data_IF_850044317179
#
_entry.id   IF_850044317179
#
_cell.length_a   1.000
_cell.length_b   1.000
_cell.length_c   1.000
_cell.angle_alpha   90.00
_cell.angle_beta   90.00
_cell.angle_gamma   90.00
#
_symmetry.space_group_name_H-M   'P 1'
#
loop_
_entity.id
_entity.type
_entity.pdbx_description
1 polymer ?
#
# COMPACT_ATOMS: atom_id res chain seq x y z
N UNK A 1 -22.51 31.54 -15.94
CA UNK A 1 -22.46 29.77 -15.64
C UNK A 1 -20.96 29.42 -15.44
N UNK A 2 -20.67 28.71 -14.19
CA UNK A 2 -19.60 28.46 -14.19
C UNK A 2 -19.22 27.20 -14.92
N UNK A 3 -18.09 27.12 -15.75
CA UNK A 3 -17.26 25.89 -16.55
C UNK A 3 -17.47 24.81 -15.22
N UNK A 4 -17.78 23.67 -14.80
CA UNK A 4 -18.07 22.46 -15.19
C UNK A 4 -16.72 21.75 -15.57
N UNK A 5 -15.53 21.67 -14.72
CA UNK A 5 -14.39 20.88 -15.22
C UNK A 5 -14.68 19.48 -15.49
N UNK A 6 -14.50 18.91 -16.49
CA UNK A 6 -14.45 17.67 -16.14
C UNK A 6 -13.42 16.83 -15.53
N UNK A 7 -13.99 15.73 -14.81
CA UNK A 7 -12.70 15.54 -13.84
C UNK A 7 -11.77 14.31 -14.47
N UNK A 8 -11.89 13.70 -15.52
CA UNK A 8 -11.29 12.74 -16.29
C UNK A 8 -10.40 13.14 -17.22
N UNK A 9 -9.99 14.45 -17.27
CA UNK A 9 -8.76 15.38 -17.94
C UNK A 9 -7.62 14.72 -17.20
N UNK A 10 -6.51 13.70 -17.57
CA UNK A 10 -5.55 14.05 -16.50
C UNK A 10 -4.69 15.18 -16.64
N UNK A 11 -4.00 15.68 -16.17
CA UNK A 11 -3.41 16.95 -16.31
C UNK A 11 -2.01 16.54 -17.09
N UNK A 12 -2.11 17.00 -18.08
CA UNK A 12 -1.11 17.07 -19.55
C UNK A 12 0.23 16.57 -18.81
N UNK A 13 0.59 15.47 -19.06
CA UNK A 13 2.33 14.93 -18.51
C UNK A 13 3.17 16.39 -18.87
N UNK A 14 3.45 17.10 -18.51
CA UNK A 14 4.83 17.64 -18.82
C UNK A 14 6.21 17.13 -19.26
N UNK A 15 6.39 17.61 -20.61
CA UNK A 15 7.79 17.19 -20.85
C UNK A 15 8.85 17.81 -19.97
N UNK A 16 9.97 16.65 -20.55
CA UNK A 16 11.50 16.95 -19.43
C UNK A 16 12.10 18.57 -19.84
N UNK A 17 12.54 19.06 -19.37
CA UNK A 17 12.92 20.33 -19.70
C UNK A 17 13.90 20.66 -20.19
N UNK A 18 14.84 19.45 -20.41
CA UNK A 18 16.09 19.29 -21.24
C UNK A 18 15.85 19.18 -22.57
N UNK A 19 15.76 20.06 -22.92
CA UNK A 19 15.43 20.36 -24.94
C UNK A 19 15.97 18.93 -25.57
N UNK A 20 16.76 18.24 -25.35
CA UNK A 20 17.20 16.66 -26.21
C UNK A 20 16.65 15.59 -25.93
N UNK A 21 15.74 15.99 -25.24
CA UNK A 21 14.41 14.79 -24.23
C UNK A 21 13.47 14.73 -23.81
N UNK A 22 13.02 13.69 -24.85
CA UNK A 22 11.69 13.78 -25.48
C UNK A 22 10.35 13.33 -24.40
N UNK A 23 11.15 12.48 -23.30
CA UNK A 23 10.76 11.84 -21.74
C UNK A 23 9.61 13.07 -21.09
N UNK A 24 8.71 12.15 -20.02
CA UNK A 24 8.18 12.65 -19.69
C UNK A 24 8.87 13.39 -18.16
N UNK A 25 8.59 14.61 -17.76
CA UNK A 25 9.30 14.96 -16.54
C UNK A 25 8.26 14.53 -15.50
N UNK A 26 9.26 14.17 -14.37
CA UNK A 26 8.61 13.09 -13.08
C UNK A 26 9.38 13.78 -11.75
N UNK A 27 9.92 14.76 -12.04
CA UNK A 27 10.81 15.33 -11.19
C UNK A 27 10.00 16.91 -10.72
N UNK A 28 9.82 17.40 -9.48
CA UNK A 28 9.35 18.73 -9.04
C UNK A 28 10.14 19.69 -10.01
N UNK A 29 11.64 19.77 -10.52
CA UNK A 29 12.02 20.77 -11.16
C UNK A 29 11.83 20.42 -12.52
N UNK A 30 10.90 19.77 -13.00
CA UNK A 30 10.60 19.06 -14.55
C UNK A 30 11.49 18.67 -15.65
N UNK A 31 12.32 17.85 -14.88
CA UNK A 31 13.15 16.87 -15.64
C UNK A 31 12.67 15.88 -15.40
N UNK A 32 13.18 14.91 -16.06
CA UNK A 32 12.75 13.17 -16.27
C UNK A 32 14.16 12.25 -15.71
N UNK A 33 13.72 11.65 -15.25
CA UNK A 33 14.45 10.61 -14.75
C UNK A 33 16.05 10.21 -15.02
N UNK A 34 16.54 10.35 -15.97
CA UNK A 34 17.78 10.37 -16.63
C UNK A 34 18.43 11.40 -16.74
N UNK A 35 17.72 12.47 -16.47
CA UNK A 35 18.18 14.09 -16.38
C UNK A 35 18.37 15.10 -14.78
N UNK A 36 17.17 14.24 -14.02
CA UNK A 36 17.69 14.42 -12.81
C UNK A 36 18.86 14.63 -12.09
N UNK A 37 19.47 15.47 -11.21
CA UNK A 37 20.80 15.73 -10.97
C UNK A 37 20.74 13.91 -10.11
N UNK A 38 22.11 13.34 -9.95
CA UNK A 38 21.94 11.81 -9.26
C UNK A 38 22.87 12.14 -8.24
N UNK A 39 21.57 12.65 -6.88
CA UNK A 39 22.45 12.95 -5.53
C UNK A 39 23.36 11.95 -5.06
N UNK A 40 24.60 11.68 -4.67
CA UNK A 40 25.30 10.35 -4.35
C UNK A 40 24.08 9.92 -2.84
N UNK A 41 23.95 9.30 -3.00
CA UNK A 41 23.36 8.92 -1.65
C UNK A 41 24.24 8.09 -0.67
N UNK A 42 24.06 8.59 0.27
CA UNK A 42 25.24 7.97 1.79
C UNK A 42 24.56 6.70 2.10
N UNK A 43 25.42 5.74 1.58
CA UNK A 43 24.60 4.15 2.10
C UNK A 43 23.87 4.13 3.70
N UNK A 44 22.87 3.52 3.13
CA UNK A 44 21.88 3.81 4.39
C UNK A 44 21.46 2.30 4.54
N UNK A 45 22.59 1.93 5.54
CA UNK A 45 22.33 0.62 6.48
C UNK A 45 21.14 0.52 7.25
N UNK A 46 20.49 1.98 7.78
CA UNK A 46 19.84 1.99 9.05
C UNK A 46 18.35 2.03 8.51
N UNK A 47 17.15 1.55 9.46
CA UNK A 47 16.04 1.19 9.08
C UNK A 47 15.47 2.27 8.94
N UNK A 48 14.28 3.03 8.29
CA UNK A 48 13.67 4.41 7.30
C UNK A 48 13.66 4.95 8.74
N UNK A 49 13.75 5.63 9.43
CA UNK A 49 13.33 6.66 10.66
C UNK A 49 11.62 7.22 9.99
N UNK A 50 10.96 6.71 11.31
CA UNK A 50 9.63 7.47 11.56
C UNK A 50 9.60 8.93 11.23
N UNK A 51 8.91 9.73 10.56
CA UNK A 51 9.50 11.10 10.50
C UNK A 51 8.84 11.44 12.42
N UNK A 52 9.70 12.15 12.79
CA UNK A 52 9.27 12.66 14.09
C UNK A 52 8.05 13.16 14.49
N UNK A 53 7.45 13.42 13.35
CA UNK A 53 5.84 14.58 13.42
C UNK A 53 5.01 13.71 13.31
N UNK A 54 5.32 12.24 12.46
CA UNK A 54 4.47 11.56 12.21
C UNK A 54 3.39 10.73 13.55
N UNK A 55 2.17 11.13 13.55
CA UNK A 55 1.23 10.53 14.60
C UNK A 55 0.93 9.36 13.69
N UNK A 56 1.08 7.71 14.13
CA UNK A 56 0.26 7.04 13.56
C UNK A 56 1.18 6.98 11.82
N UNK A 57 2.05 6.42 11.72
CA UNK A 57 2.52 6.52 10.48
C UNK A 57 2.09 5.47 9.48
N UNK A 58 1.88 5.41 8.37
CA UNK A 58 1.78 4.33 7.30
C UNK A 58 2.88 4.09 6.63
N UNK A 59 3.17 2.84 6.85
CA UNK A 59 4.56 2.07 5.64
C UNK A 59 3.84 1.41 4.72
N UNK A 60 4.92 1.51 3.56
CA UNK A 60 4.11 0.85 2.43
C UNK A 60 5.52 -0.04 1.61
N UNK A 61 5.50 -1.41 1.59
CA UNK A 61 6.57 -2.01 0.83
C UNK A 61 5.79 -2.61 -0.61
N UNK A 62 6.50 -2.19 -1.46
CA UNK A 62 6.51 -2.33 -3.33
C UNK A 62 7.19 -3.47 -3.22
N UNK A 63 7.12 -4.91 -3.51
CA UNK A 63 8.13 -5.25 -4.10
C UNK A 63 8.08 -5.30 -5.79
N UNK A 64 9.16 -5.73 -5.84
CA UNK A 64 9.38 -5.63 -7.46
C UNK A 64 10.40 -6.30 -8.09
N UNK A 65 10.60 -6.58 -9.37
CA UNK A 65 11.40 -7.20 -9.99
C UNK A 65 13.14 -5.72 -10.37
N UNK A 66 14.06 -6.57 -11.21
CA UNK A 66 14.78 -5.23 -11.29
C UNK A 66 15.34 -4.66 -10.34
N UNK A 67 16.12 -5.47 -9.41
CA UNK A 67 16.60 -4.76 -8.66
C UNK A 67 17.58 -3.56 -8.28
N UNK A 68 18.56 -3.84 -9.89
CA UNK A 68 19.26 -2.91 -10.22
C UNK A 68 18.97 -1.48 -10.58
N UNK A 69 17.69 -2.00 -10.93
CA UNK A 69 16.87 -0.56 -11.78
C UNK A 69 16.16 0.21 -10.31
N UNK A 70 16.05 -0.15 -9.21
CA UNK A 70 15.12 0.01 -8.35
C UNK A 70 16.41 0.96 -7.60
N UNK A 71 17.75 0.67 -7.16
CA UNK A 71 18.66 1.00 -6.64
C UNK A 71 19.40 2.20 -7.03
N UNK A 72 18.83 2.57 -8.85
CA UNK A 72 19.10 3.85 -9.12
C UNK A 72 17.96 5.31 -8.84
N UNK A 73 16.72 4.72 -8.03
CA UNK A 73 15.51 5.50 -7.64
C UNK A 73 15.70 5.95 -6.36
N UNK A 74 16.66 6.03 -5.99
CA UNK A 74 17.06 6.51 -4.58
C UNK A 74 17.12 8.05 -4.24
N UNK A 75 16.09 8.39 -4.97
CA UNK A 75 15.95 10.08 -4.91
C UNK A 75 14.55 9.97 -4.28
N UNK A 76 14.13 9.04 -4.63
CA UNK A 76 12.03 9.19 -3.36
C UNK A 76 11.78 7.93 -2.76
N UNK A 77 12.70 6.80 -2.74
CA UNK A 77 12.57 5.89 -2.04
C UNK A 77 13.84 5.61 -0.50
N UNK A 78 13.18 5.81 0.54
CA UNK A 78 13.77 6.08 1.49
C UNK A 78 14.53 4.49 1.80
N UNK A 79 14.12 3.34 1.32
CA UNK A 79 15.15 2.72 1.70
C UNK A 79 14.71 1.23 0.47
N UNK A 80 15.48 1.12 -0.35
CA UNK A 80 15.45 -0.05 -0.98
C UNK A 80 16.31 -1.44 -0.29
N UNK A 81 15.91 -2.48 -0.70
CA UNK A 81 16.61 -3.72 0.02
C UNK A 81 16.28 -4.52 -1.11
N UNK A 82 17.10 -5.56 -0.47
CA UNK A 82 16.80 -7.37 -1.47
C UNK A 82 15.95 -8.09 -0.90
N UNK A 83 15.03 -8.39 -1.42
CA UNK A 83 13.85 -9.50 -1.21
C UNK A 83 14.18 -10.83 -1.57
N UNK A 84 14.80 -12.01 -0.94
CA UNK A 84 15.15 -13.71 -1.41
C UNK A 84 13.79 -13.77 -1.64
N UNK A 85 12.45 -13.87 -1.45
CA UNK A 85 11.73 -13.98 -1.81
C UNK A 85 10.93 -14.12 -3.17
N UNK A 86 11.15 -12.81 -3.78
CA UNK A 86 10.54 -12.64 -5.12
C UNK A 86 12.04 -12.67 -6.06
N UNK A 87 13.18 -13.67 -5.60
CA UNK A 87 13.85 -14.18 -6.67
C UNK A 87 15.59 -13.32 -6.33
N UNK A 88 16.60 -13.63 -7.14
CA UNK A 88 17.61 -13.12 -7.13
C UNK A 88 17.78 -11.70 -7.35
N UNK A 89 16.67 -11.16 -8.44
CA UNK A 89 16.72 -9.71 -9.11
C UNK A 89 15.14 -8.95 -8.38
N UNK A 90 15.07 -9.87 -7.72
CA UNK A 90 14.31 -8.70 -6.12
C UNK A 90 14.31 -8.25 -5.80
N UNK A 91 13.58 -6.95 -5.68
CA UNK A 91 14.04 -6.13 -4.22
C UNK A 91 12.80 -5.23 -3.90
N UNK A 92 12.70 -4.90 -2.89
CA UNK A 92 11.52 -4.10 -2.01
C UNK A 92 11.88 -2.58 -1.66
N UNK A 93 10.71 -1.60 -2.27
CA UNK A 93 10.83 -0.36 -1.98
C UNK A 93 10.21 -0.07 -0.60
N UNK A 94 10.75 0.47 0.75
CA UNK A 94 10.20 0.56 2.00
C UNK A 94 9.81 2.03 1.75
N UNK A 95 8.70 2.60 2.32
CA UNK A 95 8.28 4.09 2.50
C UNK A 95 7.10 4.31 3.55
N UNK A 96 7.88 5.30 4.61
CA UNK A 96 6.78 5.85 5.68
C UNK A 96 6.42 6.99 5.54
N UNK A 97 5.21 7.83 5.72
CA UNK A 97 4.64 8.84 5.86
C UNK A 97 3.16 8.39 6.72
N UNK A 98 2.73 9.97 6.65
CA UNK A 98 1.54 10.10 7.35
C UNK A 98 0.66 9.98 6.34
N UNK A 99 -0.78 9.68 6.72
CA UNK A 99 -2.00 9.19 5.85
C UNK A 99 -1.92 9.97 5.40
N UNK A 100 -2.33 10.94 4.96
CA UNK A 100 -2.52 12.69 4.04
C UNK A 100 -1.55 12.32 2.84
N UNK A 101 -0.35 11.62 3.65
CA UNK A 101 0.68 11.81 2.07
C UNK A 101 1.03 10.99 1.35
N UNK A 102 1.35 9.88 1.99
CA UNK A 102 1.68 8.25 1.92
C UNK A 102 1.18 7.77 0.58
N UNK A 103 -0.25 8.01 -0.07
CA UNK A 103 -0.78 7.35 -0.85
C UNK A 103 -0.34 7.81 -1.73
N UNK A 104 0.02 9.41 -2.35
CA UNK A 104 0.43 9.75 -3.18
C UNK A 104 1.89 9.76 -3.79
N UNK A 105 3.03 9.80 -2.54
CA UNK A 105 4.25 8.94 -2.46
C UNK A 105 4.45 7.39 -3.20
N UNK A 106 3.65 6.64 -2.46
CA UNK A 106 3.70 5.33 -2.75
C UNK A 106 3.31 5.18 -4.71
N UNK A 107 2.25 6.01 -5.05
CA UNK A 107 1.89 6.08 -6.29
C UNK A 107 2.97 6.86 -7.38
N UNK A 108 3.70 8.04 -7.01
CA UNK A 108 4.52 8.55 -7.42
C UNK A 108 6.01 7.76 -7.57
N UNK A 109 6.59 6.96 -6.34
CA UNK A 109 7.55 6.30 -6.37
C UNK A 109 7.11 4.79 -7.23
N UNK A 110 6.25 4.48 -7.38
CA UNK A 110 5.72 2.99 -8.62
C UNK A 110 5.31 3.54 -9.77
N UNK A 111 4.95 4.75 -9.93
CA UNK A 111 5.04 5.29 -11.59
C UNK A 111 6.64 5.30 -11.71
N UNK A 112 7.62 5.98 -10.64
CA UNK A 112 8.89 6.06 -11.36
C UNK A 112 9.56 4.68 -11.85
N UNK A 113 9.66 4.16 -10.61
CA UNK A 113 9.65 2.22 -10.57
C UNK A 113 9.27 1.84 -12.33
N UNK A 114 8.14 2.12 -12.95
CA UNK A 114 7.49 1.39 -14.19
C UNK A 114 8.56 2.69 -15.35
N UNK A 115 8.80 3.52 -15.03
CA UNK A 115 9.28 4.26 -15.63
C UNK A 115 10.89 3.85 -15.96
N UNK A 116 11.53 3.54 -14.95
CA UNK A 116 13.03 2.49 -14.76
C UNK A 116 12.73 1.68 -15.40
N UNK A 117 11.57 0.65 -15.89
CA UNK A 117 12.18 -0.78 -15.75
C UNK A 117 11.52 -1.85 -14.93
N UNK A 118 11.43 -1.37 -14.07
CA UNK A 118 10.85 -2.39 -13.05
C UNK A 118 9.58 -2.87 -13.02
N UNK A 119 9.03 -3.96 -12.55
CA UNK A 119 7.94 -4.83 -12.82
C UNK A 119 7.73 -5.46 -11.85
N UNK A 120 6.55 -5.83 -11.93
CA UNK A 120 5.59 -6.42 -10.57
C UNK A 120 5.13 -8.25 -11.36
N UNK A 121 5.59 -8.97 -10.46
CA UNK A 121 5.45 -10.43 -11.26
C UNK A 121 4.27 -10.96 -10.05
N UNK A 122 3.87 -12.32 -10.41
CA UNK A 122 3.00 -13.20 -9.57
C UNK A 122 3.81 -13.36 -8.00
N UNK A 123 5.08 -13.71 -7.92
CA UNK A 123 5.78 -13.39 -6.39
C UNK A 123 5.78 -12.46 -6.04
N UNK A 124 5.81 -10.91 -6.57
CA UNK A 124 6.13 -10.06 -5.88
C UNK A 124 4.28 -9.61 -5.07
N UNK A 125 4.69 -9.23 -3.93
CA UNK A 125 3.44 -8.53 -2.57
C UNK A 125 3.62 -7.00 -2.74
N UNK A 126 2.17 -6.61 -1.94
CA UNK A 126 2.29 -5.04 -2.04
C UNK A 126 1.83 -5.06 -0.71
N UNK A 127 2.85 -4.67 0.55
CA UNK A 127 2.17 -4.78 1.85
C UNK A 127 2.17 -2.63 2.50
N UNK A 128 0.90 -3.23 3.31
CA UNK A 128 0.39 -1.93 3.94
C UNK A 128 0.96 -1.87 5.84
N UNK A 129 1.99 -1.23 6.34
CA UNK A 129 1.44 -1.14 7.67
C UNK A 129 0.73 -0.27 8.00
N UNK A 130 -0.25 -0.25 8.82
CA UNK A 130 -1.30 0.62 9.31
C UNK A 130 -0.11 1.01 10.93
N UNK A 131 0.74 1.94 11.08
CA UNK A 131 1.13 1.98 12.41
C UNK A 131 -0.17 2.09 13.75
N UNK A 132 0.11 2.22 14.74
CA UNK A 132 -0.66 1.71 15.88
C UNK A 132 0.12 3.04 16.83
N UNK A 133 -0.20 3.70 17.71
CA UNK A 133 -0.18 4.66 18.95
C UNK A 133 0.17 3.80 20.09
N UNK A 134 0.92 4.09 21.10
CA UNK A 134 1.48 3.53 22.19
C UNK A 134 0.36 3.10 22.96
N UNK A 135 -0.95 3.50 23.08
CA UNK A 135 -2.25 2.97 23.73
C UNK A 135 -3.09 1.88 23.00
N UNK A 136 -2.92 1.73 21.62
CA UNK A 136 -3.65 0.70 20.68
C UNK A 136 -2.55 -0.42 20.63
N UNK A 137 -1.50 -0.27 20.49
CA UNK A 137 -0.40 -1.39 20.24
C UNK A 137 0.09 -2.12 22.30
N UNK A 138 -0.17 -1.17 23.29
CA UNK A 138 -0.64 -2.06 24.44
C UNK A 138 -2.05 -2.63 24.86
N UNK A 139 -2.92 -2.11 24.26
CA UNK A 139 -3.81 -2.98 24.45
C UNK A 139 -4.23 -4.05 23.51
N UNK A 140 -3.23 -4.10 22.43
CA UNK A 140 -2.85 -5.42 22.14
C UNK A 140 -2.28 -6.29 22.52
N UNK A 141 -1.07 -6.06 22.78
CA UNK A 141 -0.08 -6.87 23.95
C UNK A 141 -1.03 -7.31 25.16
N UNK A 142 -1.54 -6.47 25.77
CA UNK A 142 -2.20 -6.63 27.30
C UNK A 142 -3.36 -6.96 27.30
N UNK A 143 -4.09 -6.71 26.17
CA UNK A 143 -5.69 -6.88 26.99
C UNK A 143 -5.95 -8.01 26.10
N UNK A 144 -6.56 -9.40 26.23
CA UNK A 144 -7.06 -10.20 25.13
C UNK A 144 -8.49 -10.15 24.71
N UNK A 145 -9.06 -8.94 25.39
CA UNK A 145 -10.30 -8.73 24.29
C UNK A 145 -10.09 -7.78 23.43
N UNK A 146 -9.21 -7.20 23.25
CA UNK A 146 -8.95 -6.05 22.01
C UNK A 146 -8.25 -6.93 21.12
N UNK A 147 -7.85 -8.18 21.39
CA UNK A 147 -6.84 -8.75 20.00
C UNK A 147 -8.27 -9.83 19.52
N UNK A 148 -9.54 -10.25 20.45
CA UNK A 148 -10.51 -10.64 20.13
C UNK A 148 -11.49 -10.06 19.48
N UNK A 149 -11.21 -8.54 19.77
CA UNK A 149 -12.43 -7.36 18.77
C UNK A 149 -11.61 -7.40 17.78
N UNK A 150 -10.26 -7.27 17.51
CA UNK A 150 -9.75 -7.09 16.09
C UNK A 150 -9.75 -8.46 15.64
N UNK A 151 -9.52 -9.40 15.94
CA UNK A 151 -9.97 -11.13 15.10
C UNK A 151 -11.09 -10.91 14.61
N UNK A 152 -12.44 -10.51 15.50
CA UNK A 152 -13.40 -10.58 14.76
C UNK A 152 -13.64 -9.12 13.45
N UNK A 153 -13.36 -8.58 14.00
CA UNK A 153 -13.42 -7.35 12.72
C UNK A 153 -12.34 -7.53 11.14
N UNK A 154 -11.18 -8.02 11.56
CA UNK A 154 -10.92 -9.20 10.17
C UNK A 154 -11.69 -10.09 10.11
N UNK A 155 -12.33 -11.11 10.83
CA UNK A 155 -12.70 -12.05 10.25
C UNK A 155 -14.48 -11.65 9.53
N UNK A 156 -14.61 -10.23 9.70
CA UNK A 156 -16.22 -10.04 9.30
C UNK A 156 -15.76 -9.79 8.10
N UNK A 157 -14.65 -9.16 7.25
CA UNK A 157 -14.30 -8.34 5.88
C UNK A 157 -13.38 -9.14 5.42
N UNK A 158 -12.88 -10.74 5.74
CA UNK A 158 -11.94 -11.46 5.24
C UNK A 158 -12.41 -12.51 3.95
N UNK A 159 -13.77 -12.88 4.26
CA UNK A 159 -14.44 -13.39 2.69
C UNK A 159 -14.41 -12.68 2.12
N UNK A 160 -14.89 -11.56 2.07
CA UNK A 160 -14.98 -10.08 0.85
C UNK A 160 -13.59 -9.43 0.37
N UNK A 161 -12.71 -9.81 0.99
CA UNK A 161 -10.96 -9.07 0.47
C UNK A 161 -10.71 -10.28 -0.21
N UNK A 162 -10.62 -11.71 0.00
CA UNK A 162 -10.00 -12.70 -0.70
C UNK A 162 -11.01 -13.06 -1.76
N UNK A 163 -12.54 -12.98 -2.17
CA UNK A 163 -13.32 -13.10 -3.16
C UNK A 163 -12.64 -12.13 -4.46
N UNK A 164 -12.45 -10.67 -3.92
CA UNK A 164 -11.83 -9.22 -4.49
C UNK A 164 -10.49 -9.13 -5.26
N UNK A 165 -9.67 -10.46 -4.82
CA UNK A 165 -8.38 -10.53 -5.17
C UNK A 165 -8.27 -11.48 -5.89
N UNK A 166 -6.37 -10.98 -6.78
CA UNK A 166 -6.12 -12.44 -7.84
C UNK A 166 -6.14 -13.59 -7.27
N UNK A 167 -6.47 -14.59 -8.23
CA UNK A 167 -6.01 -15.77 -7.64
C UNK A 167 -4.95 -16.06 -6.99
N UNK A 168 -4.09 -15.25 -7.69
CA UNK A 168 -1.99 -15.53 -7.01
C UNK A 168 -2.17 -15.26 -5.15
N UNK A 169 -2.99 -14.61 -5.22
CA UNK A 169 -2.92 -13.93 -3.59
C UNK A 169 -4.26 -14.66 -2.88
N UNK A 170 -5.20 -15.70 -3.45
CA UNK A 170 -5.80 -16.03 -2.61
C UNK A 170 -5.96 -17.37 -1.60
N UNK A 171 -5.58 -17.43 -0.58
CA UNK A 171 -4.95 -18.78 0.41
C UNK A 171 -3.79 -19.14 -0.43
N UNK A 172 -2.69 -18.69 -0.56
CA UNK A 172 -1.50 -18.98 -0.68
C UNK A 172 -0.77 -18.73 0.46
N UNK A 173 0.51 -19.37 0.39
CA UNK A 173 1.88 -19.99 1.57
C UNK A 173 2.26 -18.51 1.97
N UNK A 174 2.20 -17.66 1.51
CA UNK A 174 2.70 -15.82 2.33
C UNK A 174 1.13 -14.76 2.48
N UNK A 175 0.01 -15.54 2.29
CA UNK A 175 -0.90 -14.73 2.52
C UNK A 175 -2.00 -15.56 2.39
N UNK A 176 -2.35 -16.50 4.01
CA UNK A 176 -3.22 -17.14 4.34
C UNK A 176 -4.49 -16.56 5.33
N UNK A 177 -5.57 -17.22 5.67
CA UNK A 177 -6.48 -17.06 6.58
C UNK A 177 -6.32 -16.39 7.75
N UNK A 178 -6.91 -16.15 8.51
CA UNK A 178 -6.78 -15.50 10.10
C UNK A 178 -7.85 -16.81 10.95
N UNK A 179 -7.15 -18.06 11.05
CA UNK A 179 -8.47 -18.98 11.18
C UNK A 179 -8.36 -18.71 13.14
N UNK A 180 -7.88 -18.24 13.91
CA UNK A 180 -7.78 -17.80 14.57
C UNK A 180 -7.21 -16.63 15.57
N UNK A 181 -7.36 -16.00 16.76
CA UNK A 181 -6.93 -15.06 17.12
C UNK A 181 -5.00 -15.22 17.51
N UNK A 182 -4.22 -16.35 17.45
CA UNK A 182 -2.79 -16.33 17.71
C UNK A 182 -2.65 -15.99 16.17
N UNK A 183 -3.28 -16.40 15.02
CA UNK A 183 -2.92 -16.50 13.59
C UNK A 183 -2.98 -15.03 13.20
N UNK A 184 -2.99 -13.95 13.90
CA UNK A 184 -2.89 -12.33 13.92
C UNK A 184 -1.51 -12.22 14.03
N UNK A 185 -0.67 -12.91 14.63
CA UNK A 185 0.48 -12.75 15.05
C UNK A 185 1.67 -14.00 14.05
N UNK A 186 0.64 -14.03 12.97
CA UNK A 186 1.49 -15.24 11.89
C UNK A 186 2.07 -14.47 10.92
N UNK A 187 3.21 -14.10 10.55
CA UNK A 187 3.31 -13.37 8.97
C UNK A 187 2.96 -13.51 7.99
N UNK A 188 2.67 -14.59 8.14
CA UNK A 188 1.92 -14.92 6.31
C UNK A 188 0.34 -14.59 6.21
N UNK A 189 -0.18 -14.54 7.44
CA UNK A 189 -1.96 -14.03 7.62
C UNK A 189 -1.76 -13.08 7.09
N UNK A 190 -3.11 -12.64 5.91
CA UNK A 190 -3.24 -11.86 5.71
C UNK A 190 -3.13 -10.15 6.06
N UNK A 191 -3.66 -10.16 7.41
CA UNK A 191 -3.51 -9.39 8.09
C UNK A 191 -2.68 -10.36 9.58
N UNK A 192 -1.43 -9.12 9.59
CA UNK A 192 -0.44 -9.53 10.88
C UNK A 192 -0.30 -8.43 11.57
N UNK A 193 -0.07 -9.02 12.41
CA UNK A 193 0.53 -7.97 13.71
C UNK A 193 1.79 -8.21 13.93
N UNK A 194 2.38 -7.07 14.14
CA UNK A 194 4.20 -7.36 14.03
C UNK A 194 4.14 -7.09 15.75
N UNK A 195 5.04 -8.17 16.03
CA UNK A 195 5.39 -8.45 17.33
C UNK A 195 6.41 -7.38 17.54
N UNK A 196 7.67 -6.95 16.50
CA UNK A 196 8.87 -5.92 16.56
C UNK A 196 8.37 -4.46 16.62
N UNK A 197 7.22 -4.40 15.94
CA UNK A 197 6.90 -2.61 15.43
C UNK A 197 5.17 -2.71 15.74
N UNK A 198 5.12 -1.33 16.27
CA UNK A 198 3.51 -1.45 16.79
C UNK A 198 2.70 -1.14 14.83
N UNK A 199 2.70 -2.18 14.75
CA UNK A 199 1.83 -2.16 12.97
C UNK A 199 0.94 -3.33 12.86
N UNK A 200 -0.09 -3.07 12.12
CA UNK A 200 -1.09 -4.27 11.43
C UNK A 200 -0.58 -3.94 9.75
N UNK A 201 0.17 -4.97 9.54
CA UNK A 201 0.36 -5.49 8.35
C UNK A 201 -0.71 -5.72 7.46
N UNK A 202 -0.71 -5.40 6.56
CA UNK A 202 -1.78 -6.10 5.35
C UNK A 202 -0.87 -6.44 3.66
N UNK A 203 -1.50 -7.82 4.35
CA UNK A 203 -0.03 -8.39 3.02
C UNK A 203 -1.62 -8.70 1.56
N UNK A 204 -2.49 -8.66 1.29
CA UNK A 204 -3.49 -9.49 0.74
C UNK A 204 -3.25 -9.17 -0.72
N UNK A 205 -2.95 -7.50 -1.21
CA UNK A 205 -2.43 -7.17 -2.57
C UNK A 205 -1.42 -7.93 -3.38
N UNK A 206 -1.37 -8.07 -4.51
CA UNK A 206 -0.21 -8.16 -5.44
C UNK A 206 0.72 -7.27 -5.33
N UNK A 207 1.81 -7.33 -5.73
CA UNK A 207 2.86 -6.36 -6.67
C UNK A 207 2.45 -5.69 -7.58
N UNK A 208 2.46 -4.38 -8.11
CA UNK A 208 2.14 -3.45 -8.89
C UNK A 208 2.59 -2.21 -9.06
N UNK A 209 3.34 -1.75 -10.50
CA UNK A 209 3.83 -0.83 -10.55
C UNK A 209 2.97 0.32 -10.87
N UNK A 210 1.80 0.11 -11.47
CA UNK A 210 0.49 0.61 -11.60
C UNK A 210 0.23 1.90 -10.26
N UNK A 211 0.51 3.17 -10.87
CA UNK A 211 0.66 4.01 -9.74
C UNK A 211 -1.00 4.48 -9.11
N UNK A 212 -2.26 4.47 -10.03
CA UNK A 212 -3.48 4.11 -9.46
C UNK A 212 -4.01 3.29 -8.64
N UNK A 213 -3.60 2.33 -8.63
CA UNK A 213 -3.89 0.99 -7.67
C UNK A 213 -2.99 0.88 -6.55
N UNK A 214 -1.91 1.67 -6.57
CA UNK A 214 -1.12 1.67 -5.11
C UNK A 214 -1.77 2.89 -4.59
N UNK A 215 -2.20 3.89 -5.10
CA UNK A 215 -3.01 5.08 -4.48
C UNK A 215 -4.00 4.57 -3.79
N UNK A 216 -4.87 3.81 -4.33
CA UNK A 216 -6.39 3.45 -4.44
C UNK A 216 -6.41 2.65 -2.81
N UNK A 217 -5.03 1.29 -3.68
CA UNK A 217 -5.08 0.62 -2.46
C UNK A 217 -4.60 0.77 -0.93
N UNK A 218 -3.75 2.13 -1.32
CA UNK A 218 -3.03 2.39 0.24
C UNK A 218 -4.63 3.40 0.78
N UNK A 219 -5.36 3.83 -0.21
CA UNK A 219 -6.37 4.78 0.55
C UNK A 219 -7.20 3.96 1.27
N UNK A 220 -7.51 2.64 0.56
CA UNK A 220 -8.23 1.59 1.35
C UNK A 220 -7.69 1.25 2.67
N UNK A 221 -6.81 1.01 2.51
CA UNK A 221 -5.65 0.56 3.54
C UNK A 221 -6.15 1.75 5.09
N UNK A 222 -5.90 2.82 4.30
CA UNK A 222 -6.25 3.79 5.65
C UNK A 222 -7.39 3.60 6.38
N UNK A 223 -8.67 3.32 5.24
CA UNK A 223 -9.98 3.06 5.91
C UNK A 223 -10.08 1.69 6.35
N UNK A 224 -9.49 0.77 5.93
CA UNK A 224 -9.25 -0.55 7.58
C UNK A 224 -8.52 -0.50 8.17
N UNK A 225 -7.28 0.86 8.65
CA UNK A 225 -7.16 1.04 9.56
C UNK A 225 -8.13 1.94 11.03
N UNK A 226 -9.14 2.90 9.99
CA UNK A 226 -10.29 3.16 10.87
C UNK A 226 -11.13 2.22 11.34
N UNK A 227 -11.47 1.17 10.76
CA UNK A 227 -12.23 0.18 11.14
C UNK A 227 -11.47 -0.88 12.17
N UNK A 228 -10.50 -1.47 11.99
CA UNK A 228 -9.20 -1.75 13.11
C UNK A 228 -9.24 -1.14 14.33
N UNK A 229 -8.36 0.06 14.28
CA UNK A 229 -8.52 0.58 15.70
C UNK A 229 -9.94 1.31 16.19
N UNK A 230 -11.14 1.24 15.68
CA UNK A 230 -12.02 0.87 16.13
C UNK A 230 -12.59 -0.23 16.81
N UNK A 231 -12.18 -0.92 16.48
CA UNK A 231 -12.40 -2.46 16.97
C UNK A 231 -11.52 -3.12 18.35
N UNK A 232 -10.26 -2.12 18.11
CA UNK A 232 -9.50 -2.36 19.32
C UNK A 232 -9.72 -1.29 20.20
N UNK A 233 -10.09 -0.13 20.02
CA UNK A 233 -10.53 0.57 21.12
C UNK A 233 -11.88 0.17 21.74
N UNK A 234 -12.85 0.02 21.15
CA UNK A 234 -14.38 -0.02 21.15
C UNK A 234 -15.01 -1.31 21.53
N UNK A 235 -16.03 -1.72 22.46
CA UNK A 235 -16.53 -2.59 22.35
C UNK A 235 -17.71 -2.45 21.46
N UNK A 236 -17.74 -2.06 19.91
CA UNK A 236 -18.23 -2.06 19.12
C UNK A 236 -18.93 -3.00 18.55
N UNK A 237 -20.48 -3.35 18.14
CA UNK A 237 -21.20 -3.76 17.76
C UNK A 237 -20.88 -3.78 15.89
N UNK A 238 -20.22 -4.99 15.48
CA UNK A 238 -19.70 -4.93 13.81
C UNK A 238 -20.66 -4.87 12.98
N UNK A 239 -21.38 -5.14 13.31
CA UNK A 239 -22.89 -5.07 12.36
C UNK A 239 -23.33 -3.82 12.16
N UNK A 240 -22.59 -2.63 12.41
CA UNK A 240 -22.81 -1.19 12.08
C UNK A 240 -22.13 -0.90 10.58
N UNK A 241 -20.90 -2.06 9.85
CA UNK A 241 -20.13 -2.31 8.97
C UNK A 241 -20.57 -2.85 7.93
N UNK A 242 -20.47 -2.75 6.35
CA UNK A 242 -21.05 -3.61 5.69
C UNK A 242 -20.11 -4.76 5.20
N UNK A 243 -20.18 -6.04 5.42
CA UNK A 243 -19.46 -6.68 4.91
C UNK A 243 -18.65 -6.64 3.55
N UNK A 244 -19.35 -6.30 2.97
CA UNK A 244 -18.80 -5.47 1.59
C UNK A 244 -18.19 -4.11 1.68
N UNK A 245 -16.58 -3.87 1.88
CA UNK A 245 -15.99 -2.83 2.77
C UNK A 245 -15.97 -1.80 1.42
N UNK A 246 -16.41 -2.11 0.31
CA UNK A 246 -16.93 -0.69 -0.59
C UNK A 246 -17.86 -0.33 0.02
N UNK A 247 -19.04 -0.01 0.46
CA UNK A 247 -20.18 0.13 1.16
C UNK A 247 -19.62 0.75 2.16
N UNK A 248 -18.94 0.76 2.75
CA UNK A 248 -18.05 1.61 4.19
C UNK A 248 -17.34 2.81 3.78
N UNK A 249 -16.45 2.84 2.09
CA UNK A 249 -16.05 4.27 1.92
C UNK A 249 -16.69 5.12 1.30
N UNK A 250 -16.03 6.08 2.13
CA UNK A 250 -16.59 7.63 1.52
C UNK A 250 -16.87 7.59 -0.60
N UNK A 251 -18.38 7.90 -0.31
CA UNK A 251 -18.99 7.70 -1.95
C UNK A 251 -18.33 8.60 -2.97
N UNK A 252 -18.00 7.63 -4.02
CA UNK A 252 -17.16 8.79 -5.41
C UNK A 252 -15.54 8.46 -5.05
N UNK A 253 -14.95 8.13 -3.85
CA UNK A 253 -13.47 7.95 -3.46
C UNK A 253 -12.79 7.35 -4.42
N UNK A 254 -11.75 7.13 -4.61
CA UNK A 254 -10.73 6.53 -5.42
C UNK A 254 -10.85 5.02 -5.16
N UNK A 255 -10.63 5.06 -3.42
CA UNK A 255 -10.92 3.79 -2.71
C UNK A 255 -11.72 3.04 -2.78
N UNK A 256 -13.08 3.68 -3.10
CA UNK A 256 -14.24 2.88 -3.08
C UNK A 256 -14.33 2.35 -4.68
N UNK A 257 -14.24 3.49 -6.17
CA UNK A 257 -14.21 2.90 -7.05
C UNK A 257 -13.31 1.85 -7.26
N UNK A 258 -12.36 1.83 -6.68
CA UNK A 258 -11.30 0.52 -7.12
C UNK A 258 -11.60 -0.77 -6.88
N UNK A 259 -12.62 -0.50 -5.10
CA UNK A 259 -12.98 -1.88 -4.91
C UNK A 259 -13.95 -2.43 -5.82
N UNK A 260 -15.03 -1.41 -6.11
CA UNK A 260 -15.95 -1.55 -6.86
C UNK A 260 -15.73 -2.07 -8.11
N UNK A 261 -14.70 -1.65 -8.82
CA UNK A 261 -14.30 -2.35 -10.09
C UNK A 261 -13.59 -3.54 -9.90
N UNK A 262 -13.50 -4.28 -8.78
CA UNK A 262 -12.58 -5.46 -8.56
C UNK A 262 -13.84 -6.20 -8.24
N UNK A 263 -14.94 -5.70 -7.74
CA UNK A 263 -16.18 -6.85 -7.65
C UNK A 263 -16.60 -7.12 -8.60
N UNK A 264 -16.39 -6.13 -9.76
CA UNK A 264 -17.06 -6.45 -11.27
C UNK A 264 -16.69 -6.62 -12.02
N UNK A 265 -15.00 -7.07 -11.91
CA UNK A 265 -13.89 -7.26 -12.54
C UNK A 265 -13.48 -8.94 -12.63
N UNK A 266 -14.49 -10.01 -11.82
CA UNK A 266 -13.98 -10.83 -12.18
C UNK A 266 -12.39 -11.55 -12.25
N UNK A 267 -11.56 -10.89 -11.98
CA UNK A 267 -10.38 -10.77 -11.71
C UNK A 267 -9.37 -9.77 -12.67
N UNK A 268 -9.75 -9.07 -13.83
CA UNK A 268 -9.41 -7.96 -14.63
C UNK A 268 -9.86 -6.47 -14.25
N UNK A 269 -9.00 -5.56 -14.12
CA UNK A 269 -9.06 -4.37 -14.10
C UNK A 269 -8.83 -3.60 -14.85
N UNK A 270 -8.13 -3.94 -16.25
CA UNK A 270 -7.76 -3.66 -17.56
C UNK A 270 -9.20 -2.60 -17.94
N UNK A 271 -10.51 -2.92 -17.85
CA UNK A 271 -11.28 -2.14 -18.76
C UNK A 271 -12.20 -1.57 -18.07
N UNK A 272 -11.43 -0.85 -16.32
CA UNK A 272 -11.89 0.12 -15.42
C UNK A 272 -11.35 1.20 -15.36
N UNK A 273 -9.03 0.63 -16.63
CA UNK A 273 -8.59 2.35 -16.24
C UNK A 273 -7.53 2.07 -14.85
N UNK A 274 -7.54 0.65 -14.44
CA UNK A 274 -6.72 0.07 -13.43
C UNK A 274 -5.59 -0.88 -14.05
#
# INVERSE_FOLDING_TARGET
>A
MPRVSNPNVLPALKVCKNPNCGMVATSFDGLCPAHAPIRRLKNYTSRPRVPRAARNPIGVELEMQNRQRLNNLTTVARFVCSDGSIGYDGGEIKLVQDAAKISNLAADTAQRAALAGCEADKRCGFHVHLGLDNNQYRMIHNDPQAVNRLYAAVKHVESYFFDIMPRSRRRNQYCTTVDCNSSLFNHYSWVSLSRRVPTIEIRIHGGTTNAWKVKAWVDVCIELKKYFVNAIENTVNYCVYNERFSRNLPTGSLAQKYLLARENAGGSLKKFGF
#
